data_IF_209682943081
#
_entry.id   IF_209682943081
#
_cell.length_a   1.000
_cell.length_b   1.000
_cell.length_c   1.000
_cell.angle_alpha   90.00
_cell.angle_beta   90.00
_cell.angle_gamma   90.00
#
_symmetry.space_group_name_H-M   'P 1'
#
loop_
_entity.id
_entity.type
_entity.pdbx_description
1 polymer ?
#
# COMPACT_ATOMS: atom_id res chain seq x y z
N UNK A 1 -13.78 -36.61 -1.01
CA UNK A 1 -12.61 -37.23 -1.61
C UNK A 1 -11.73 -35.64 -1.39
N UNK A 2 -11.28 -35.96 -0.58
CA UNK A 2 -9.88 -35.25 0.02
C UNK A 2 -9.80 -34.18 -0.80
N UNK A 3 -9.98 -33.00 -1.18
CA UNK A 3 -9.85 -31.43 -1.71
C UNK A 3 -8.49 -31.50 -1.44
N UNK A 4 -7.43 -31.74 -2.97
CA UNK A 4 -6.01 -31.37 -2.67
C UNK A 4 -5.30 -29.97 -2.80
N UNK A 5 -4.81 -29.32 -2.11
CA UNK A 5 -4.39 -27.58 -2.53
C UNK A 5 -3.90 -27.83 -3.68
N UNK A 6 -2.95 -28.95 -4.37
CA UNK A 6 -2.39 -29.00 -5.89
C UNK A 6 -3.99 -28.78 -6.87
N UNK A 7 -4.72 -29.26 -6.65
CA UNK A 7 -6.39 -29.06 -7.68
C UNK A 7 -6.97 -27.98 -7.57
N UNK A 8 -7.03 -27.15 -6.17
CA UNK A 8 -7.25 -26.60 -6.23
C UNK A 8 -6.47 -25.00 -7.02
N UNK A 9 -5.11 -25.40 -6.88
CA UNK A 9 -4.03 -24.23 -7.12
C UNK A 9 -3.59 -24.23 -8.60
N UNK A 10 -3.54 -25.16 -9.32
CA UNK A 10 -3.41 -25.70 -10.43
C UNK A 10 -4.79 -25.09 -11.56
N UNK A 11 -5.36 -24.42 -11.02
CA UNK A 11 -6.88 -24.04 -12.07
C UNK A 11 -6.22 -22.67 -11.97
N UNK A 12 -5.90 -21.63 -11.46
CA UNK A 12 -5.48 -20.04 -11.97
C UNK A 12 -6.58 -19.40 -11.97
N UNK A 13 -7.59 -20.24 -11.98
CA UNK A 13 -8.86 -19.36 -12.46
C UNK A 13 -10.00 -19.55 -11.00
N UNK A 14 -10.10 -18.99 -9.92
CA UNK A 14 -11.02 -19.72 -8.58
C UNK A 14 -12.53 -18.53 -8.88
N UNK A 15 -13.76 -19.50 -9.54
CA UNK A 15 -14.99 -18.99 -9.35
C UNK A 15 -15.33 -18.78 -8.25
N UNK A 16 -16.33 -18.20 -7.50
CA UNK A 16 -17.15 -18.05 -6.84
C UNK A 16 -17.68 -19.22 -5.63
N UNK A 17 -17.41 -20.42 -6.31
CA UNK A 17 -17.79 -22.37 -6.06
C UNK A 17 -16.52 -22.34 -5.95
N UNK A 18 -15.37 -22.13 -5.80
CA UNK A 18 -13.87 -22.94 -5.38
C UNK A 18 -13.71 -23.10 -3.54
N UNK A 19 -13.74 -24.74 -3.25
CA UNK A 19 -13.92 -24.78 -2.15
C UNK A 19 -12.27 -24.91 -1.28
N UNK A 20 -11.96 -24.52 -0.62
CA UNK A 20 -10.68 -24.66 -0.07
C UNK A 20 -10.41 -25.99 0.28
N UNK A 21 -9.10 -26.81 0.30
CA UNK A 21 -9.31 -28.05 1.69
C UNK A 21 -9.52 -27.49 3.08
N UNK A 22 -10.11 -28.33 3.84
CA UNK A 22 -10.45 -27.90 5.57
C UNK A 22 -9.26 -27.66 6.11
N UNK A 23 -7.93 -27.97 5.89
CA UNK A 23 -6.78 -28.05 6.37
C UNK A 23 -5.48 -27.26 5.93
N UNK A 24 -4.79 -26.38 6.28
CA UNK A 24 -3.70 -25.63 5.91
C UNK A 24 -3.15 -26.70 5.38
N UNK A 25 -2.52 -25.96 4.07
CA UNK A 25 -1.37 -26.86 3.63
C UNK A 25 -0.02 -27.49 4.43
N UNK A 26 0.29 -28.35 4.26
CA UNK A 26 1.65 -28.93 4.75
C UNK A 26 2.78 -28.37 4.46
N UNK A 27 3.46 -28.09 5.51
CA UNK A 27 4.60 -27.34 5.00
C UNK A 27 5.41 -27.82 3.79
N UNK A 28 5.81 -29.34 3.65
CA UNK A 28 6.46 -29.62 2.63
C UNK A 28 5.34 -29.11 0.91
N UNK A 29 4.38 -29.07 1.17
CA UNK A 29 3.79 -29.35 -0.02
C UNK A 29 3.52 -26.94 -0.16
N UNK A 30 3.06 -26.82 0.73
CA UNK A 30 3.00 -25.38 0.73
C UNK A 30 4.31 -24.96 -0.26
N UNK A 31 5.53 -25.45 0.27
CA UNK A 31 6.92 -24.93 -0.31
C UNK A 31 7.10 -25.97 -2.08
N UNK A 32 6.43 -27.17 -1.64
CA UNK A 32 6.21 -27.84 -3.37
C UNK A 32 5.54 -26.72 -4.23
N UNK A 33 4.49 -26.55 -3.91
CA UNK A 33 3.37 -25.74 -4.52
C UNK A 33 3.48 -23.83 -4.48
N UNK A 34 5.03 -24.05 -3.85
CA UNK A 34 4.83 -22.29 -3.81
C UNK A 34 3.87 -21.54 -3.07
N UNK A 35 3.54 -22.02 -2.03
CA UNK A 35 2.21 -21.16 -1.46
C UNK A 35 3.14 -20.43 -0.35
N UNK A 36 2.10 -18.96 -0.29
CA UNK A 36 2.32 -18.69 0.68
C UNK A 36 2.65 -19.09 1.84
N UNK A 37 3.69 -19.06 2.92
CA UNK A 37 3.87 -19.39 4.66
C UNK A 37 2.83 -19.32 4.98
N UNK A 38 2.00 -17.83 4.38
CA UNK A 38 0.99 -16.95 6.04
C UNK A 38 -0.64 -17.60 5.38
N UNK A 39 -0.58 -18.57 4.53
CA UNK A 39 -1.67 -19.08 4.14
C UNK A 39 -2.67 -19.62 5.24
N UNK A 40 -3.24 -19.51 6.28
CA UNK A 40 -4.09 -20.21 6.82
C UNK A 40 -5.53 -19.88 6.68
N UNK A 41 -6.55 -21.08 6.18
CA UNK A 41 -7.77 -21.15 6.57
C UNK A 41 -8.48 -21.30 7.92
N UNK A 42 -10.15 -20.68 8.27
CA UNK A 42 -10.34 -20.75 9.38
C UNK A 42 -11.06 -22.51 9.01
N UNK A 43 -11.29 -23.23 9.92
CA UNK A 43 -11.46 -24.57 9.98
C UNK A 43 -13.14 -24.44 9.88
N UNK A 44 -13.34 -25.34 9.17
CA UNK A 44 -15.05 -25.51 9.07
C UNK A 44 -15.55 -24.76 8.61
N UNK A 45 -15.52 -23.40 8.18
CA UNK A 45 -16.24 -22.29 7.21
C UNK A 45 -15.92 -22.36 6.23
N UNK A 46 -16.86 -21.96 5.31
CA UNK A 46 -16.52 -21.59 3.64
C UNK A 46 -15.86 -20.36 3.69
N UNK A 47 -14.45 -20.83 2.88
CA UNK A 47 -13.81 -19.31 2.44
C UNK A 47 -13.40 -19.25 0.82
N UNK A 48 -13.29 -17.79 -0.02
CA UNK A 48 -13.02 -18.02 -0.57
C UNK A 48 -11.37 -17.82 -1.32
N UNK A 49 -10.78 -18.30 -2.16
CA UNK A 49 -9.61 -18.17 -3.12
C UNK A 49 -9.98 -16.64 -3.67
N UNK A 50 -8.93 -15.37 -3.02
CA UNK A 50 -8.65 -14.30 -3.49
C UNK A 50 -7.49 -13.99 -3.88
N UNK A 51 -7.19 -13.31 -4.91
CA UNK A 51 -5.73 -12.79 -5.62
C UNK A 51 -5.35 -11.64 -4.51
N UNK A 52 -3.70 -11.66 -4.02
CA UNK A 52 -3.57 -10.44 -3.21
C UNK A 52 -2.26 -10.32 -4.36
N UNK A 53 -2.18 -9.12 -4.70
CA UNK A 53 -0.90 -8.38 -5.68
C UNK A 53 0.30 -8.47 -4.72
N UNK A 54 0.30 -8.42 -3.41
CA UNK A 54 1.14 -8.60 -2.39
C UNK A 54 2.22 -9.83 -2.26
N UNK A 55 1.67 -10.78 -2.78
CA UNK A 55 2.15 -11.84 -2.91
C UNK A 55 2.61 -12.36 -3.89
N UNK A 56 2.43 -11.77 -4.93
CA UNK A 56 3.15 -12.06 -6.49
C UNK A 56 4.38 -12.82 -6.26
N UNK A 57 5.32 -13.18 -5.61
CA UNK A 57 6.60 -13.46 -5.56
C UNK A 57 6.32 -15.17 -5.36
N UNK A 58 4.87 -15.46 -4.90
CA UNK A 58 4.53 -16.97 -4.92
C UNK A 58 3.35 -17.10 -5.79
N UNK A 59 3.69 -18.54 -6.36
CA UNK A 59 2.84 -19.05 -6.88
C UNK A 59 1.20 -18.39 -7.22
N UNK A 60 0.55 -18.26 -8.42
CA UNK A 60 -0.67 -17.95 -8.04
C UNK A 60 -1.34 -16.51 -7.44
N UNK A 61 -0.24 -15.86 -6.36
CA UNK A 61 -0.53 -15.02 -5.77
C UNK A 61 -1.99 -14.96 -4.65
N UNK A 62 -1.84 -16.26 -4.25
CA UNK A 62 -3.33 -16.21 -2.96
C UNK A 62 -3.38 -15.96 -1.80
N UNK A 63 -4.28 -15.12 -1.56
CA UNK A 63 -4.67 -15.72 0.35
C UNK A 63 -6.09 -16.04 0.30
N UNK A 64 -6.94 -16.32 1.79
CA UNK A 64 -7.49 -16.60 1.81
C UNK A 64 -8.96 -15.62 2.09
N UNK A 65 -9.99 -15.55 1.74
CA UNK A 65 -11.17 -13.73 1.88
C UNK A 65 -11.63 -14.48 3.18
N UNK A 66 -12.58 -13.63 3.18
CA UNK A 66 -13.33 -13.61 4.63
C UNK A 66 -14.31 -14.65 4.88
N UNK A 67 -14.19 -15.49 6.23
CA UNK A 67 -14.62 -16.59 6.31
C UNK A 67 -16.39 -16.70 6.55
N UNK A 68 -16.88 -17.56 5.86
CA UNK A 68 -18.60 -17.53 5.96
C UNK A 68 -18.87 -18.48 6.72
N UNK A 69 -19.72 -18.33 8.09
CA UNK A 69 -20.53 -19.38 8.61
C UNK A 69 -21.25 -19.70 8.41
N UNK A 70 -21.54 -20.91 8.56
CA UNK A 70 -23.40 -21.60 8.66
C UNK A 70 -24.39 -21.16 8.93
N UNK A 71 -23.82 -20.80 10.78
CA UNK A 71 -24.78 -19.99 11.10
C UNK A 71 -24.48 -18.52 11.47
N UNK A 72 -25.09 -17.07 11.26
CA UNK A 72 -25.30 -16.05 11.88
C UNK A 72 -24.23 -15.61 13.38
N UNK A 73 -24.75 -16.73 14.48
CA UNK A 73 -24.52 -16.49 15.55
C UNK A 73 -23.08 -16.78 15.41
N UNK A 74 -22.24 -18.30 14.99
CA UNK A 74 -21.10 -18.90 15.37
C UNK A 74 -20.35 -17.37 14.39
N UNK A 75 -20.85 -16.75 13.24
CA UNK A 75 -20.29 -15.45 12.64
C UNK A 75 -20.02 -14.32 13.51
N UNK A 76 -21.13 -14.02 14.46
CA UNK A 76 -21.02 -12.78 15.08
C UNK A 76 -19.50 -13.05 16.42
N UNK A 77 -19.83 -14.49 17.11
CA UNK A 77 -18.69 -14.47 17.81
C UNK A 77 -17.53 -14.39 17.36
N UNK A 78 -17.21 -15.30 16.41
CA UNK A 78 -15.52 -15.41 15.77
C UNK A 78 -15.39 -14.06 15.37
N UNK A 79 -16.14 -12.67 14.63
CA UNK A 79 -15.90 -11.64 14.18
C UNK A 79 -15.86 -10.57 15.53
N UNK A 80 -16.80 -11.21 16.89
CA UNK A 80 -16.41 -10.60 17.97
C UNK A 80 -14.86 -11.29 18.43
N UNK A 81 -14.37 -11.96 18.82
CA UNK A 81 -12.87 -12.64 18.62
C UNK A 81 -11.87 -11.90 17.65
N UNK A 82 -11.99 -12.07 16.40
CA UNK A 82 -10.98 -11.20 15.79
C UNK A 82 -10.69 -9.76 16.13
N UNK A 83 -12.03 -9.04 16.26
CA UNK A 83 -11.87 -7.96 16.76
C UNK A 83 -11.54 -7.53 17.69
N UNK A 84 -11.36 -8.57 18.68
CA UNK A 84 -11.03 -8.51 20.28
C UNK A 84 -8.73 -8.49 19.64
N UNK A 85 -8.90 -9.79 19.28
CA UNK A 85 -7.37 -9.83 19.24
C UNK A 85 -6.87 -8.56 18.14
N UNK A 86 -7.83 -8.08 17.20
CA UNK A 86 -7.35 -6.53 16.59
C UNK A 86 -6.76 -6.01 18.00
N UNK A 87 -8.10 -5.39 18.56
CA UNK A 87 -7.74 -4.39 19.72
C UNK A 87 -6.61 -4.97 20.61
N UNK A 88 -6.52 -6.09 20.96
CA UNK A 88 -5.00 -6.18 21.69
C UNK A 88 -3.87 -6.23 21.06
N UNK A 89 -3.63 -6.38 19.67
CA UNK A 89 -2.66 -5.50 19.05
C UNK A 89 -2.45 -4.44 18.92
N UNK A 90 -3.54 -3.31 18.40
CA UNK A 90 -3.51 -1.78 18.51
C UNK A 90 -3.25 -1.57 19.89
N UNK A 91 -3.79 -2.00 21.33
CA UNK A 91 -3.52 -1.37 22.74
C UNK A 91 -1.80 -2.14 22.48
N UNK A 92 -1.05 -3.41 22.10
CA UNK A 92 0.08 -3.46 22.64
C UNK A 92 1.34 -2.31 21.92
N UNK A 93 1.02 -1.96 20.67
CA UNK A 93 1.78 -1.01 19.56
C UNK A 93 1.40 0.40 20.52
N UNK A 94 0.11 0.96 20.85
CA UNK A 94 0.04 2.10 21.40
C UNK A 94 0.96 1.81 22.58
N UNK A 95 1.06 1.29 23.43
CA UNK A 95 1.93 1.30 24.54
C UNK A 95 3.89 0.55 24.31
N UNK A 96 4.05 0.49 23.55
CA UNK A 96 4.76 0.02 23.06
C UNK A 96 5.84 1.29 22.84
N UNK A 97 7.81 0.84 22.88
CA UNK A 97 8.46 1.71 22.17
C UNK A 97 8.68 2.45 20.79
N UNK A 98 8.02 1.57 20.35
CA UNK A 98 7.73 1.69 18.87
C UNK A 98 6.67 2.64 18.09
N UNK A 99 5.34 2.68 19.14
CA UNK A 99 4.28 3.87 18.72
C UNK A 99 4.86 5.12 18.34
N UNK A 100 5.66 5.75 18.12
CA UNK A 100 6.27 6.92 17.54
C UNK A 100 7.00 6.62 16.52
N UNK A 101 7.33 4.95 16.00
CA UNK A 101 7.69 4.80 15.21
C UNK A 101 7.00 4.05 13.75
N UNK A 102 5.74 4.23 14.10
CA UNK A 102 4.62 3.29 13.41
C UNK A 102 3.31 4.38 13.21
N UNK A 103 2.87 4.73 11.39
CA UNK A 103 2.09 5.41 11.34
C UNK A 103 0.98 4.24 10.67
N UNK A 104 -0.21 3.83 12.12
CA UNK A 104 -1.21 3.02 11.32
C UNK A 104 -1.83 3.76 9.78
N UNK A 105 -2.40 3.08 9.20
CA UNK A 105 -3.36 3.26 7.57
C UNK A 105 -4.18 2.19 7.74
N UNK A 106 -4.95 2.18 6.55
CA UNK A 106 -5.37 0.92 5.96
C UNK A 106 -7.12 1.11 6.16
N UNK A 107 -7.38 0.08 6.16
CA UNK A 107 -9.11 -0.41 6.62
C UNK A 107 -9.27 -0.22 7.78
N UNK A 108 -8.64 -0.03 9.21
CA UNK A 108 -9.12 -0.29 10.32
C UNK A 108 -9.26 1.26 10.65
N UNK A 109 -8.55 2.16 10.16
CA UNK A 109 -8.80 3.67 10.39
C UNK A 109 -10.52 3.74 9.67
N UNK A 110 -10.55 3.53 8.02
CA UNK A 110 -12.27 3.22 7.52
C UNK A 110 -12.90 2.99 8.76
N UNK A 111 -12.55 1.92 9.25
CA UNK A 111 -13.49 1.29 10.27
C UNK A 111 -13.84 2.35 11.49
N UNK A 112 -12.61 2.92 11.95
CA UNK A 112 -12.73 3.49 13.19
C UNK A 112 -13.63 5.12 12.19
N UNK A 113 -13.38 5.63 11.24
CA UNK A 113 -14.10 7.06 10.83
C UNK A 113 -15.68 6.69 10.39
N UNK A 114 -16.47 5.55 9.87
CA UNK A 114 -17.53 5.23 9.20
C UNK A 114 -17.92 4.21 9.93
N UNK A 115 -17.49 3.05 10.90
CA UNK A 115 -17.89 2.41 11.41
C UNK A 115 -18.75 1.58 10.27
N UNK A 116 -20.05 0.63 10.90
CA UNK A 116 -20.56 0.16 9.66
C UNK A 116 -20.99 0.01 7.95
N UNK A 117 -20.55 1.37 7.75
CA UNK A 117 -20.41 1.44 6.18
C UNK A 117 -19.16 1.38 5.89
N UNK A 118 -17.85 0.79 6.41
CA UNK A 118 -16.70 0.80 6.15
C UNK A 118 -16.35 -0.89 6.26
N UNK A 119 -16.28 -1.57 5.55
CA UNK A 119 -16.09 -2.95 5.25
C UNK A 119 -15.22 -3.61 6.84
N UNK A 120 -15.16 -4.56 6.98
CA UNK A 120 -14.85 -5.14 8.15
C UNK A 120 -12.49 -5.28 8.08
N UNK A 121 -12.27 -4.75 8.66
CA UNK A 121 -10.88 -4.61 8.31
C UNK A 121 -10.13 -6.28 8.17
N UNK A 122 -9.17 -6.25 7.38
CA UNK A 122 -8.66 -7.37 6.67
C UNK A 122 -7.58 -8.17 7.77
N UNK A 123 -6.42 -6.44 8.16
CA UNK A 123 -5.50 -6.69 8.54
C UNK A 123 -4.90 -5.24 9.09
N UNK A 124 -4.07 -5.12 9.97
CA UNK A 124 -3.21 -3.84 10.44
C UNK A 124 -2.45 -3.30 9.29
N UNK A 125 -2.18 -1.92 8.84
CA UNK A 125 -1.36 -1.75 7.87
C UNK A 125 -0.28 -0.51 8.99
N UNK A 126 0.95 -0.55 9.10
CA UNK A 126 1.70 0.63 9.60
C UNK A 126 2.75 1.17 8.37
N UNK A 127 2.84 2.37 8.40
CA UNK A 127 4.19 2.92 8.12
C UNK A 127 4.84 3.19 8.84
N UNK A 128 6.63 2.08 8.71
CA UNK A 128 7.75 2.64 9.37
C UNK A 128 8.22 4.03 8.98
N UNK A 129 8.47 4.76 10.50
CA UNK A 129 8.98 5.58 10.37
C UNK A 129 10.49 6.05 11.52
N UNK A 130 11.26 6.55 10.86
CA UNK A 130 11.57 7.38 9.92
C UNK A 130 11.89 6.05 8.73
N UNK A 131 11.85 7.32 7.48
CA UNK A 131 12.39 6.82 6.12
C UNK A 131 13.22 5.83 6.01
N UNK A 132 14.53 6.36 7.01
CA UNK A 132 15.57 5.77 6.83
C UNK A 132 15.92 4.25 7.36
N UNK A 133 14.76 3.45 7.90
CA UNK A 133 14.71 2.25 8.47
C UNK A 133 14.52 1.54 7.32
N UNK A 134 15.71 0.22 7.53
CA UNK A 134 15.80 -0.77 6.77
C UNK A 134 14.76 -1.95 7.14
N UNK A 135 14.35 -2.25 6.06
CA UNK A 135 13.81 -3.69 6.50
C UNK A 135 14.18 -5.51 6.83
N UNK A 136 15.55 -5.31 6.69
CA UNK A 136 16.69 -6.14 7.09
C UNK A 136 17.31 -5.70 8.02
N UNK A 137 16.95 -4.12 8.62
CA UNK A 137 17.99 -3.60 9.54
C UNK A 137 17.61 -4.44 10.81
N UNK A 138 18.49 -4.40 12.08
CA UNK A 138 18.26 -4.70 13.66
C UNK A 138 17.16 -4.29 14.16
N UNK A 139 16.91 -2.70 13.81
CA UNK A 139 15.61 -2.02 14.59
C UNK A 139 14.11 -2.76 13.74
N UNK A 140 14.05 -2.59 12.68
CA UNK A 140 13.27 -3.38 12.10
C UNK A 140 12.94 -5.25 12.74
N UNK A 141 13.93 -5.80 13.15
CA UNK A 141 13.75 -7.22 13.70
C UNK A 141 13.27 -6.96 15.51
N UNK A 142 13.69 -5.58 15.75
CA UNK A 142 13.78 -5.87 17.14
C UNK A 142 12.31 -5.26 17.61
N UNK A 143 11.86 -4.35 16.49
CA UNK A 143 10.64 -4.19 16.66
C UNK A 143 9.34 -5.35 16.37
N UNK A 144 9.65 -5.94 15.30
CA UNK A 144 8.42 -7.12 15.37
C UNK A 144 8.87 -7.70 16.21
N UNK A 145 9.99 -8.61 16.32
CA UNK A 145 9.83 -9.40 17.59
C UNK A 145 9.47 -9.07 19.17
N UNK A 146 9.31 -7.67 19.22
CA UNK A 146 9.20 -7.06 20.42
C UNK A 146 7.07 -6.69 20.60
N UNK A 147 6.86 -6.15 19.48
CA UNK A 147 5.38 -5.76 19.07
C UNK A 147 4.61 -7.39 19.47
N UNK A 148 5.37 -8.52 19.10
CA UNK A 148 4.62 -9.30 18.71
C UNK A 148 4.52 -10.07 20.57
N UNK A 149 5.69 -10.12 20.83
CA UNK A 149 5.95 -10.46 22.44
C UNK A 149 4.88 -9.64 23.62
N UNK A 150 4.58 -8.08 22.95
CA UNK A 150 3.83 -7.01 24.12
C UNK A 150 2.17 -7.59 23.69
N UNK A 151 1.98 -7.88 22.43
CA UNK A 151 0.48 -8.44 21.89
C UNK A 151 0.17 -9.95 23.31
N UNK A 152 1.30 -10.86 23.00
CA UNK A 152 0.68 -11.28 23.68
C UNK A 152 0.90 -11.43 25.19
N UNK A 153 1.95 -10.73 26.16
CA UNK A 153 1.56 -10.02 27.43
C UNK A 153 -0.10 -9.85 27.73
N UNK A 154 -0.35 -8.25 26.52
CA UNK A 154 -1.57 -7.66 26.44
C UNK A 154 -3.18 -8.81 26.55
N UNK A 155 -2.86 -9.84 25.81
CA UNK A 155 -3.76 -10.77 25.43
C UNK A 155 -3.88 -11.77 26.59
N UNK A 156 -2.61 -11.98 27.17
CA UNK A 156 -2.94 -12.57 28.11
C UNK A 156 -3.25 -12.34 29.61
N UNK A 157 -3.06 -10.84 29.48
CA UNK A 157 -3.23 -10.05 30.55
C UNK A 157 -5.36 -9.55 30.90
N UNK A 158 -5.59 -9.78 30.06
CA UNK A 158 -7.06 -9.52 29.52
C UNK A 158 -7.75 -10.36 30.29
N UNK A 159 -8.94 -9.69 31.24
CA UNK A 159 -9.24 -9.94 32.45
C UNK A 159 -10.83 -11.09 32.14
N UNK A 160 -10.88 -10.59 30.93
CA UNK A 160 -12.87 -10.95 30.23
C UNK A 160 -11.78 -12.49 29.34
N UNK A 161 -10.72 -12.72 29.31
CA UNK A 161 -9.53 -13.90 29.27
C UNK A 161 -10.27 -14.95 28.10
N UNK A 162 -10.93 -14.09 27.00
CA UNK A 162 -11.67 -14.96 25.73
C UNK A 162 -10.60 -15.58 24.86
N UNK A 163 -9.59 -14.15 24.36
CA UNK A 163 -8.46 -14.20 23.42
C UNK A 163 -6.93 -14.26 23.78
N UNK A 164 -6.53 -15.08 22.79
CA UNK A 164 -5.23 -15.29 23.43
C UNK A 164 -4.59 -15.40 22.24
N UNK A 165 -3.47 -14.24 21.94
CA UNK A 165 -2.22 -14.28 20.78
C UNK A 165 -0.96 -14.83 21.31
N UNK A 166 -0.33 -15.73 20.40
CA UNK A 166 0.84 -16.76 20.86
C UNK A 166 2.03 -15.75 19.57
N UNK A 167 3.21 -15.24 20.53
CA UNK A 167 4.40 -14.72 19.98
C UNK A 167 4.89 -15.74 19.49
N UNK A 168 5.52 -17.07 19.91
CA UNK A 168 6.43 -18.02 19.27
C UNK A 168 6.27 -18.96 18.02
N UNK A 169 4.28 -18.71 18.06
CA UNK A 169 3.94 -19.16 16.86
C UNK A 169 3.58 -18.40 15.79
N UNK A 170 4.30 -16.78 16.06
CA UNK A 170 4.63 -15.40 14.96
C UNK A 170 5.20 -15.98 13.81
N UNK A 171 4.37 -16.12 12.41
CA UNK A 171 5.05 -16.25 10.94
C UNK A 171 5.40 -14.68 10.68
N UNK A 172 6.73 -15.03 9.60
CA UNK A 172 7.05 -13.42 8.84
C UNK A 172 7.42 -14.14 7.49
N UNK A 173 6.69 -13.41 6.64
CA UNK A 173 7.07 -13.44 5.49
C UNK A 173 7.27 -11.60 4.95
N UNK A 174 8.23 -11.52 3.90
CA UNK A 174 8.52 -10.64 2.79
C UNK A 174 7.69 -10.21 2.13
N UNK A 175 6.49 -8.77 1.97
CA UNK A 175 5.79 -8.84 1.01
C UNK A 175 6.31 -7.64 0.59
N UNK A 176 6.13 -7.40 -1.07
CA UNK A 176 6.06 -6.47 -2.02
C UNK A 176 4.73 -5.54 -1.96
N UNK A 177 4.48 -4.99 -0.87
CA UNK A 177 3.28 -3.80 -1.62
C UNK A 177 3.37 -2.84 -2.84
N UNK A 178 2.48 -3.27 -4.04
CA UNK A 178 2.35 -2.31 -4.99
C UNK A 178 4.17 -1.97 -5.82
N UNK A 179 4.56 -2.61 -5.91
CA UNK A 179 5.96 -2.68 -6.72
C UNK A 179 7.31 -1.96 -6.14
N UNK A 180 7.20 -1.24 -5.36
CA UNK A 180 8.60 -0.42 -5.05
C UNK A 180 8.78 -0.11 -3.43
N UNK A 181 8.60 -0.15 -2.61
CA UNK A 181 8.82 -0.08 -1.28
C UNK A 181 8.87 -1.46 -0.28
N UNK A 182 10.40 -1.75 0.13
CA UNK A 182 10.23 -3.33 1.06
C UNK A 182 8.70 -3.23 1.67
N UNK A 183 8.45 -4.43 1.87
CA UNK A 183 7.65 -4.81 3.26
C UNK A 183 7.81 -5.95 4.02
N UNK A 184 7.18 -5.88 5.13
CA UNK A 184 7.13 -7.38 6.38
C UNK A 184 5.61 -7.23 6.45
N UNK A 185 5.19 -8.67 6.50
CA UNK A 185 4.34 -9.03 7.01
C UNK A 185 4.63 -10.00 8.40
N UNK A 186 3.72 -9.88 9.48
CA UNK A 186 3.89 -10.10 10.64
C UNK A 186 2.51 -10.68 11.06
N UNK A 187 2.13 -12.48 11.18
CA UNK A 187 1.38 -13.00 11.58
C UNK A 187 1.10 -13.68 12.51
N UNK A 188 0.11 -13.11 13.49
CA UNK A 188 -0.34 -13.89 14.73
C UNK A 188 -1.17 -14.77 14.67
N UNK A 189 -1.21 -15.99 15.06
CA UNK A 189 -2.27 -17.00 15.47
C UNK A 189 -3.05 -16.18 16.68
N UNK A 190 -3.97 -16.36 16.87
CA UNK A 190 -5.07 -16.89 18.30
C UNK A 190 -6.32 -17.28 18.33
N UNK A 191 -6.28 -17.63 19.19
CA UNK A 191 -7.30 -18.83 20.37
C UNK A 191 -8.33 -18.05 21.11
N UNK A 192 -9.29 -18.66 20.98
CA UNK A 192 -10.39 -18.36 21.62
C UNK A 192 -11.44 -19.54 22.22
N UNK A 193 -11.72 -19.70 22.93
CA UNK A 193 -12.90 -21.18 23.46
C UNK A 193 -13.97 -20.93 22.78
N UNK A 194 -14.59 -21.88 21.93
CA UNK A 194 -15.85 -22.14 21.42
C UNK A 194 -16.01 -21.17 20.13
N UNK A 195 -14.92 -20.71 19.79
CA UNK A 195 -14.76 -20.57 17.99
C UNK A 195 -13.21 -20.91 17.30
N UNK A 196 -13.61 -21.28 16.04
CA UNK A 196 -12.52 -21.86 15.08
C UNK A 196 -11.18 -20.51 15.40
N UNK A 197 -10.20 -20.93 16.08
CA UNK A 197 -9.03 -20.34 15.49
C UNK A 197 -8.92 -19.37 14.32
N UNK A 198 -7.90 -18.20 14.34
CA UNK A 198 -7.63 -17.07 13.35
C UNK A 198 -6.60 -16.85 13.57
N UNK A 199 -6.29 -15.68 13.08
CA UNK A 199 -4.90 -14.92 12.99
C UNK A 199 -5.47 -13.28 12.50
N UNK A 200 -4.64 -12.66 12.93
CA UNK A 200 -4.13 -10.95 13.07
C UNK A 200 -2.70 -11.14 11.81
N UNK A 201 -3.20 -10.58 10.67
CA UNK A 201 -2.18 -10.04 10.00
C UNK A 201 -1.42 -8.48 10.56
N UNK A 202 -0.49 -7.95 10.44
CA UNK A 202 0.10 -6.97 10.41
C UNK A 202 1.09 -6.40 9.38
N UNK A 203 1.17 -5.93 8.74
CA UNK A 203 2.01 -5.66 7.36
C UNK A 203 2.32 -4.15 7.55
N UNK A 204 3.40 -3.63 7.75
CA UNK A 204 4.86 -3.13 7.54
C UNK A 204 5.55 -2.52 6.50
N UNK A 205 5.14 -1.28 6.09
CA UNK A 205 6.07 -1.10 4.98
C UNK A 205 7.13 0.30 5.40
N UNK A 206 8.06 -0.03 4.74
CA UNK A 206 9.51 0.45 5.17
C UNK A 206 9.73 1.66 4.16
N UNK A 207 10.85 2.87 4.46
CA UNK A 207 11.21 3.24 3.13
C UNK A 207 10.11 4.57 2.88
N UNK A 208 8.78 3.86 3.03
CA UNK A 208 7.92 5.53 2.61
C UNK A 208 7.71 6.36 3.48
N UNK A 209 7.28 7.39 3.08
CA UNK A 209 7.30 9.32 3.49
C UNK A 209 6.10 9.71 3.83
N UNK A 210 5.70 9.59 4.49
CA UNK A 210 3.78 10.37 4.36
C UNK A 210 4.19 11.55 3.87
N UNK A 211 3.31 12.03 3.06
CA UNK A 211 3.18 13.56 2.02
C UNK A 211 2.96 14.35 3.37
N UNK A 212 1.92 13.76 3.96
CA UNK A 212 0.80 14.82 5.27
C UNK A 212 1.95 14.12 6.74
N UNK A 213 1.95 15.24 7.66
CA UNK A 213 2.32 14.46 9.36
C UNK A 213 1.04 13.33 9.60
N UNK A 214 1.76 12.31 10.00
CA UNK A 214 1.37 11.36 10.68
C UNK A 214 0.33 12.47 12.16
N UNK A 215 -1.39 12.22 12.20
CA UNK A 215 -2.12 12.75 13.60
C UNK A 215 -2.70 11.49 14.60
N UNK A 216 -2.46 11.73 15.51
CA UNK A 216 -2.52 11.12 17.01
C UNK A 216 -4.37 11.22 16.95
N UNK A 217 -4.73 9.44 16.31
CA UNK A 217 -5.78 9.05 15.88
C UNK A 217 -6.18 8.35 17.35
N UNK A 218 -7.56 7.90 17.93
CA UNK A 218 -8.33 7.00 18.80
C UNK A 218 -8.75 5.98 18.09
N UNK A 219 -8.62 4.91 18.05
CA UNK A 219 -8.95 3.77 17.76
C UNK A 219 -10.10 3.15 18.19
N UNK A 220 -10.85 3.05 18.00
CA UNK A 220 -12.73 2.54 18.93
C UNK A 220 -12.04 1.44 18.94
N UNK A 221 -12.40 0.73 20.16
CA UNK A 221 -12.13 -0.42 20.24
C UNK A 221 -13.58 -1.40 20.23
N UNK A 222 -13.61 -2.23 20.31
CA UNK A 222 -14.63 -3.32 19.86
C UNK A 222 -15.75 -3.92 21.18
N UNK A 223 -14.95 -3.46 22.05
CA UNK A 223 -15.59 -4.16 23.59
C UNK A 223 -15.91 -2.50 24.07
N UNK A 224 -16.12 -1.07 23.38
CA UNK A 224 -15.94 0.31 24.07
C UNK A 224 -15.09 0.42 25.27
N UNK A 225 -13.93 -0.42 25.59
CA UNK A 225 -12.88 -0.01 26.42
C UNK A 225 -12.03 1.13 25.74
N UNK A 226 -10.93 1.73 26.69
CA UNK A 226 -10.08 2.59 26.10
C UNK A 226 -9.39 2.69 24.89
N UNK A 227 -9.98 3.83 23.98
CA UNK A 227 -9.42 3.42 23.07
C UNK A 227 -7.82 3.31 22.69
N UNK A 228 -6.85 3.52 22.27
CA UNK A 228 -5.85 3.33 21.82
C UNK A 228 -5.40 4.43 20.84
N UNK A 229 -4.88 5.27 21.48
CA UNK A 229 -4.18 6.48 20.85
C UNK A 229 -2.62 5.84 20.04
N UNK A 230 -2.67 6.54 18.49
CA UNK A 230 -1.51 5.84 17.63
C UNK A 230 -1.34 7.31 16.56
N UNK A 231 -0.29 7.50 16.13
CA UNK A 231 0.24 7.59 14.90
C UNK A 231 -0.31 7.52 13.70
N UNK A 232 -1.44 8.33 13.21
CA UNK A 232 -1.94 7.48 12.03
C UNK A 232 -1.72 8.51 10.75
N UNK A 233 -2.65 8.11 9.67
CA UNK A 233 -2.59 8.66 8.60
C UNK A 233 -4.40 9.07 8.49
N UNK A 234 -4.23 10.61 7.91
CA UNK A 234 -5.13 11.71 7.97
C UNK A 234 -6.00 10.67 7.14
N UNK A 235 -7.87 11.21 6.45
CA UNK A 235 -7.95 10.70 5.82
C UNK A 235 -8.11 11.23 4.38
N UNK A 236 -7.28 12.61 4.44
CA UNK A 236 -7.03 13.17 3.14
C UNK A 236 -6.02 11.94 2.65
N UNK A 237 -4.76 12.07 3.13
CA UNK A 237 -3.36 10.59 2.79
C UNK A 237 -3.87 10.05 2.15
N UNK A 238 -5.07 9.16 3.39
CA UNK A 238 -5.55 7.92 2.68
C UNK A 238 -6.34 7.46 1.66
N UNK A 239 -7.06 9.05 1.35
CA UNK A 239 -7.58 8.54 0.07
C UNK A 239 -6.54 8.89 -0.97
N UNK A 240 -5.02 10.06 -0.93
CA UNK A 240 -4.29 9.68 -1.80
C UNK A 240 -3.63 8.64 -2.09
N UNK A 241 -3.63 7.74 -1.09
CA UNK A 241 -2.83 6.57 -1.60
C UNK A 241 -3.60 5.63 -1.79
N UNK A 242 -5.26 5.39 -1.63
CA UNK A 242 -6.36 4.80 -2.32
C UNK A 242 -5.97 5.47 -3.95
N UNK A 243 -5.62 6.25 -4.18
CA UNK A 243 -5.81 6.52 -5.44
C UNK A 243 -4.27 6.39 -6.72
N UNK A 244 -3.40 6.42 -5.42
CA UNK A 244 -2.03 5.89 -6.56
C UNK A 244 -2.16 4.67 -6.17
N UNK A 245 -2.52 3.51 -5.64
CA UNK A 245 -2.81 2.24 -5.92
C UNK A 245 -4.11 1.88 -7.14
N UNK A 246 -5.17 2.81 -7.05
CA UNK A 246 -5.95 2.60 -8.30
C UNK A 246 -5.31 3.04 -9.65
N UNK A 247 -4.22 3.68 -9.80
CA UNK A 247 -3.19 4.52 -10.93
C UNK A 247 -1.94 3.58 -11.16
N UNK A 248 -1.24 2.98 -10.22
CA UNK A 248 -0.01 2.44 -10.24
C UNK A 248 0.26 1.35 -10.39
N UNK A 249 -1.34 0.66 -9.61
CA UNK A 249 -0.33 -0.91 -9.48
C UNK A 249 -1.21 -1.95 -10.73
N UNK A 250 -0.30 -2.56 -11.20
CA UNK A 250 -0.95 -3.69 -12.43
C UNK A 250 -1.77 -3.98 -12.16
N UNK A 251 -2.79 -4.47 -10.97
CA UNK A 251 -3.86 -4.87 -10.30
C UNK A 251 -4.62 -4.81 -9.74
N UNK A 252 -5.05 -3.51 -9.87
CA UNK A 252 -5.82 -2.65 -8.96
C UNK A 252 -7.02 -3.05 -8.52
N UNK A 253 -6.78 -3.26 -7.19
CA UNK A 253 -8.20 -3.71 -6.52
C UNK A 253 -9.51 -3.21 -6.02
N UNK A 254 -10.54 -3.85 -6.68
CA UNK A 254 -12.24 -3.04 -6.21
C UNK A 254 -12.11 -2.99 -4.66
N UNK A 255 -11.92 -3.35 -3.61
CA UNK A 255 -11.21 -3.06 -1.68
C UNK A 255 -11.01 -1.50 -2.12
N UNK A 256 -9.95 -1.07 -3.13
CA UNK A 256 -9.17 -0.02 -2.73
C UNK A 256 -10.20 1.08 -3.48
N UNK A 257 -10.88 0.86 -4.87
CA UNK A 257 -12.31 1.65 -5.46
C UNK A 257 -13.08 1.72 -4.15
N UNK A 258 -13.66 0.86 -3.49
CA UNK A 258 -14.45 0.72 -2.45
C UNK A 258 -14.10 1.86 -1.88
N UNK A 259 -12.96 1.86 -0.89
CA UNK A 259 -12.43 2.39 -0.03
C UNK A 259 -12.45 3.80 -0.18
N UNK A 260 -11.48 4.21 -1.43
CA UNK A 260 -11.55 5.74 -2.09
C UNK A 260 -12.54 6.60 -2.35
N UNK A 261 -13.96 5.51 -3.03
CA UNK A 261 -15.09 6.33 -2.35
C UNK A 261 -16.13 6.68 -1.50
N UNK A 262 -15.50 6.02 -0.72
CA UNK A 262 -16.22 6.18 0.96
C UNK A 262 -15.44 7.20 1.54
N UNK A 263 -13.74 7.17 1.40
CA UNK A 263 -13.16 8.37 1.73
C UNK A 263 -13.77 9.72 0.77
N UNK A 264 -13.82 10.11 -0.27
CA UNK A 264 -14.19 10.76 -0.94
C UNK A 264 -15.78 11.52 -0.63
N UNK A 265 -16.61 11.07 0.11
CA UNK A 265 -17.91 11.66 0.66
C UNK A 265 -17.20 12.15 1.92
N UNK A 266 -16.12 12.43 2.60
CA UNK A 266 -16.45 13.05 3.39
C UNK A 266 -15.01 13.64 3.56
N UNK A 267 -13.31 13.19 2.96
CA UNK A 267 -12.40 13.84 3.10
C UNK A 267 -12.38 15.11 2.06
N UNK A 268 -11.67 15.84 2.08
CA UNK A 268 -11.35 16.66 1.45
C UNK A 268 -9.75 16.55 0.90
N UNK A 269 -9.53 16.01 -0.18
CA UNK A 269 -8.61 15.96 -1.11
C UNK A 269 -7.97 17.36 -1.62
N UNK A 270 -7.00 17.71 -0.93
CA UNK A 270 -5.79 18.40 -2.10
C UNK A 270 -5.32 18.43 -3.21
N UNK A 271 -5.55 18.63 -4.39
CA UNK A 271 -4.55 18.24 -5.67
C UNK A 271 -2.90 18.46 -5.38
N UNK A 272 -2.66 19.21 -4.41
CA UNK A 272 -1.05 18.67 -4.18
C UNK A 272 -0.86 17.92 -3.31
N UNK A 273 -1.75 17.52 -2.45
CA UNK A 273 -1.65 16.26 -1.69
C UNK A 273 -1.33 14.79 -2.29
N UNK A 274 -2.49 14.92 -3.47
CA UNK A 274 -2.25 13.95 -4.62
C UNK A 274 -0.76 13.60 -5.08
N UNK A 275 -0.34 14.78 -5.91
CA UNK A 275 0.37 14.95 -6.60
C UNK A 275 1.68 14.52 -5.69
N UNK A 276 1.89 15.58 -4.76
CA UNK A 276 3.10 14.49 -3.65
C UNK A 276 3.36 13.07 -3.13
N UNK A 277 1.86 12.21 -2.89
CA UNK A 277 2.24 11.20 -2.75
C UNK A 277 2.32 10.69 -4.22
N UNK A 278 2.20 10.77 -5.20
CA UNK A 278 1.99 10.40 -6.91
C UNK A 278 3.77 10.28 -7.05
N UNK A 279 4.26 12.36 -7.05
CA UNK A 279 5.34 12.13 -7.09
C UNK A 279 6.63 11.32 -6.26
N UNK A 280 6.15 11.15 -5.07
CA UNK A 280 7.02 10.65 -4.12
C UNK A 280 7.02 9.23 -5.39
N UNK A 281 5.71 8.44 -5.52
CA UNK A 281 6.34 7.22 -5.66
C UNK A 281 6.69 6.74 -7.49
N UNK A 282 6.49 7.61 -8.22
CA UNK A 282 7.09 8.33 -9.50
C UNK A 282 7.23 9.65 -9.96
N UNK A 283 8.12 9.54 -9.76
CA UNK A 283 8.45 11.80 -10.62
C UNK A 283 7.95 11.86 -11.75
N UNK A 284 7.82 10.83 -13.02
CA UNK A 284 6.85 11.22 -14.06
C UNK A 284 5.56 11.44 -13.83
N UNK A 285 4.99 11.31 -12.84
CA UNK A 285 3.52 11.86 -12.63
C UNK A 285 3.60 13.69 -12.57
N UNK A 286 4.87 14.25 -12.05
CA UNK A 286 5.02 15.63 -12.48
C UNK A 286 4.80 15.84 -13.73
N UNK A 287 4.68 15.29 -14.86
CA UNK A 287 5.02 15.80 -16.48
C UNK A 287 3.89 15.16 -17.18
N UNK A 288 2.99 13.76 -16.04
CA UNK A 288 1.77 13.42 -17.43
C UNK A 288 0.64 13.47 -15.38
N UNK A 289 0.52 14.09 -15.67
CA UNK A 289 -0.44 14.31 -14.25
C UNK A 289 -1.72 13.67 -14.90
N UNK A 290 -2.55 12.78 -13.88
CA UNK A 290 -3.59 11.87 -14.01
C UNK A 290 -5.02 13.17 -13.85
N UNK A 291 -6.14 12.54 -14.73
CA UNK A 291 -7.03 13.40 -14.61
C UNK A 291 -8.13 12.11 -14.49
N UNK A 292 -9.76 13.05 -14.26
CA UNK A 292 -10.66 12.25 -13.69
C UNK A 292 -10.89 10.92 -14.72
N UNK A 293 -11.09 11.43 -16.23
CA UNK A 293 -11.14 10.55 -17.05
C UNK A 293 -10.15 8.98 -16.75
N UNK A 294 -8.65 9.32 -16.44
CA UNK A 294 -8.07 7.99 -16.01
C UNK A 294 -8.68 7.66 -15.07
N UNK A 295 -8.80 8.10 -13.72
CA UNK A 295 -9.60 7.64 -12.95
C UNK A 295 -10.96 6.59 -13.39
N UNK A 296 -11.62 7.09 -13.85
CA UNK A 296 -13.28 6.43 -14.73
C UNK A 296 -12.64 4.87 -15.38
N UNK A 297 -11.39 5.34 -15.86
CA UNK A 297 -10.76 3.79 -16.77
C UNK A 297 -10.23 2.81 -16.07
N UNK A 298 -9.98 3.28 -14.60
CA UNK A 298 -9.51 1.94 -13.66
C UNK A 298 -10.33 1.20 -13.54
N UNK A 299 -9.76 -0.57 -14.36
CA UNK A 299 -10.24 -1.71 -14.65
C UNK A 299 -10.12 -1.80 -13.15
N UNK A 300 -10.28 -2.14 -12.06
CA UNK A 300 -10.06 -2.70 -10.57
C UNK A 300 -10.79 -3.89 -10.69
N UNK A 301 -10.30 -4.89 -9.93
CA UNK A 301 -10.95 -6.33 -9.59
C UNK A 301 -12.20 -6.25 -8.59
N UNK A 302 -13.14 -5.89 -9.16
CA UNK A 302 -14.39 -5.95 -8.88
C UNK A 302 -14.89 -7.28 -8.22
N UNK A 303 -14.78 -8.28 -9.41
CA UNK A 303 -15.04 -9.37 -9.07
C UNK A 303 -14.44 -9.94 -8.26
N UNK A 304 -13.21 -9.65 -7.70
CA UNK A 304 -12.49 -10.43 -6.42
C UNK A 304 -13.01 -9.90 -5.34
N UNK A 305 -13.62 -8.35 -5.68
CA UNK A 305 -14.51 -7.60 -4.59
C UNK A 305 -15.69 -8.05 -3.72
N UNK A 306 -16.75 -8.83 -5.13
CA UNK A 306 -18.38 -8.45 -4.79
C UNK A 306 -17.55 -10.43 -4.25
N UNK A 307 -16.78 -11.33 -4.85
CA UNK A 307 -16.74 -12.19 -3.91
C UNK A 307 -16.66 -12.41 -2.61
N UNK A 308 -15.42 -11.76 -2.03
CA UNK A 308 -15.75 -11.40 -0.59
C UNK A 308 -16.43 -10.85 0.13
N UNK A 309 -17.11 -9.69 -0.42
CA UNK A 309 -18.08 -8.77 0.40
C UNK A 309 -19.28 -8.59 -0.65
N UNK A 310 -20.59 -9.56 -0.56
CA UNK A 310 -21.15 -10.05 -1.61
C UNK A 310 -22.28 -8.90 -1.49
N UNK A 311 -22.37 -8.73 0.05
CA UNK A 311 -23.43 -7.30 0.64
C UNK A 311 -23.01 -5.94 0.11
N UNK A 312 -22.02 -5.65 -0.22
CA UNK A 312 -21.83 -4.11 -0.55
C UNK A 312 -22.98 -4.35 -1.88
N UNK A 313 -23.51 -3.61 -2.35
CA UNK A 313 -24.42 -3.32 -3.56
C UNK A 313 -23.53 -2.50 -4.70
N UNK A 314 -23.68 -2.62 -5.61
CA UNK A 314 -23.45 -1.83 -6.91
C UNK A 314 -22.35 -2.50 -7.89
N UNK A 315 -22.24 -2.27 -8.48
CA UNK A 315 -20.93 -2.26 -9.87
C UNK A 315 -19.56 -1.31 -9.89
N UNK A 316 -18.56 -1.92 -10.11
CA UNK A 316 -17.73 -1.28 -10.66
C UNK A 316 -17.97 0.38 -11.40
N UNK A 317 -18.14 0.17 -12.53
CA UNK A 317 -18.92 0.81 -13.00
C UNK A 317 -19.54 2.58 -11.93
N UNK A 318 -20.64 1.72 -11.45
CA UNK A 318 -21.41 2.92 -10.26
C UNK A 318 -20.14 3.89 -9.47
N UNK A 319 -19.26 2.69 -8.89
CA UNK A 319 -17.91 3.63 -7.92
C UNK A 319 -16.90 4.01 -9.01
N UNK A 320 -16.76 3.54 -9.61
CA UNK A 320 -15.67 4.78 -10.86
C UNK A 320 -16.40 5.94 -11.22
N UNK A 321 -17.67 6.16 -11.32
CA UNK A 321 -18.43 7.21 -11.62
C UNK A 321 -18.48 8.02 -10.16
N UNK A 322 -18.93 7.39 -9.21
CA UNK A 322 -19.01 8.14 -8.21
C UNK A 322 -18.01 8.74 -7.47
N UNK A 323 -16.78 7.68 -7.71
CA UNK A 323 -15.48 8.37 -7.65
C UNK A 323 -14.67 9.88 -8.23
N UNK A 324 -15.12 9.54 -9.73
CA UNK A 324 -15.20 10.44 -10.74
C UNK A 324 -15.94 12.11 -9.95
N UNK A 325 -16.64 11.95 -9.87
CA UNK A 325 -17.75 13.12 -10.20
C UNK A 325 -17.25 13.53 -8.27
N UNK A 326 -16.97 12.98 -6.89
CA UNK A 326 -16.56 13.36 -6.34
C UNK A 326 -15.37 14.35 -6.15
N UNK A 327 -14.12 13.80 -6.97
CA UNK A 327 -13.64 14.46 -7.48
C UNK A 327 -13.17 15.66 -8.31
N UNK A 328 -13.97 15.59 -8.60
CA UNK A 328 -14.04 16.90 -9.91
C UNK A 328 -13.23 17.98 -9.63
N UNK A 329 -14.03 18.84 -8.49
CA UNK A 329 -13.39 19.94 -8.07
C UNK A 329 -11.86 20.06 -7.17
N UNK A 330 -11.60 18.72 -6.95
CA UNK A 330 -9.75 18.24 -6.64
C UNK A 330 -9.30 18.92 -7.89
N UNK A 331 -9.47 18.33 -9.20
CA UNK A 331 -8.73 18.48 -9.99
C UNK A 331 -8.93 19.92 -10.77
N UNK A 332 -10.26 20.24 -10.79
CA UNK A 332 -10.22 21.81 -10.99
C UNK A 332 -8.56 22.39 -10.20
N UNK A 333 -8.67 21.92 -9.27
CA UNK A 333 -7.24 22.78 -8.10
C UNK A 333 -5.80 22.50 -9.22
N UNK A 334 -6.32 21.94 -10.30
CA UNK A 334 -4.49 22.14 -11.33
C UNK A 334 -4.48 23.18 -11.94
N UNK A 335 -5.48 24.39 -12.05
CA UNK A 335 -5.32 24.70 -12.61
C UNK A 335 -4.75 26.02 -12.03
N UNK A 336 -4.34 26.17 -11.06
CA UNK A 336 -3.75 26.88 -10.13
C UNK A 336 -2.26 26.57 -10.01
N UNK A 337 -1.91 25.50 -10.45
CA UNK A 337 -0.39 25.58 -11.04
C UNK A 337 0.08 26.19 -12.15
N UNK A 338 1.35 26.41 -12.23
CA UNK A 338 1.60 27.33 -13.66
C UNK A 338 1.45 26.99 -15.10
N UNK A 339 1.10 28.01 -15.91
CA UNK A 339 0.52 27.37 -17.31
C UNK A 339 2.49 26.69 -17.70
N UNK A 340 2.13 25.90 -18.79
CA UNK A 340 3.58 24.97 -19.31
C UNK A 340 3.26 23.84 -18.52
N UNK A 341 3.75 22.41 -19.17
CA UNK A 341 4.31 21.24 -18.42
C UNK A 341 5.48 21.12 -17.66
N UNK A 342 5.95 22.40 -17.94
CA UNK A 342 7.91 22.27 -17.74
C UNK A 342 7.37 22.97 -16.38
N UNK A 343 7.28 24.33 -16.05
CA UNK A 343 6.84 24.93 -14.92
C UNK A 343 5.93 24.27 -13.96
N UNK A 344 4.84 23.91 -14.71
CA UNK A 344 3.87 22.73 -13.40
C UNK A 344 4.61 21.78 -12.81
N UNK A 345 5.45 20.86 -13.76
CA UNK A 345 6.38 19.84 -13.37
C UNK A 345 7.48 20.10 -11.77
N UNK A 346 8.56 21.30 -12.99
CA UNK A 346 9.58 22.06 -11.61
C UNK A 346 8.72 22.23 -10.29
N UNK A 347 7.49 23.22 -9.97
CA UNK A 347 6.54 23.03 -9.05
C UNK A 347 6.15 21.75 -7.91
N UNK A 348 6.02 20.66 -8.99
CA UNK A 348 5.39 19.57 -8.53
C UNK A 348 6.42 18.63 -7.51
N UNK A 349 7.65 18.76 -9.12
CA UNK A 349 9.42 18.28 -8.75
C UNK A 349 10.28 18.87 -7.40
N UNK A 350 9.92 19.91 -6.85
CA UNK A 350 10.98 21.12 -6.13
C UNK A 350 11.80 19.79 -5.11
N UNK A 351 10.78 19.00 -4.61
CA UNK A 351 11.13 18.46 -3.40
C UNK A 351 12.26 17.21 -3.87
N UNK A 352 12.28 16.87 -4.91
CA UNK A 352 13.27 16.46 -5.44
C UNK A 352 14.34 16.64 -6.09
N UNK A 353 13.82 17.89 -6.52
CA UNK A 353 15.19 18.88 -6.68
C UNK A 353 15.71 19.32 -5.97
N UNK A 354 15.15 19.62 -4.58
CA UNK A 354 15.65 20.27 -3.13
C UNK A 354 16.95 19.51 -2.83
N UNK A 355 16.91 17.62 -2.67
CA UNK A 355 17.83 16.58 -2.78
C UNK A 355 18.88 16.97 -3.85
N UNK A 356 18.62 16.78 -5.28
CA UNK A 356 19.46 17.18 -6.16
C UNK A 356 20.44 18.47 -5.96
N UNK A 357 19.82 19.69 -5.60
CA UNK A 357 20.72 21.11 -5.43
C UNK A 357 21.62 20.79 -4.03
N UNK A 358 21.15 19.91 -3.17
CA UNK A 358 21.65 19.24 -1.92
C UNK A 358 23.19 18.55 -2.26
N UNK A 359 22.75 17.73 -3.37
CA UNK A 359 24.26 16.81 -3.91
C UNK A 359 24.86 17.52 -4.46
N UNK A 360 24.43 18.72 -5.38
CA UNK A 360 25.44 19.48 -5.90
C UNK A 360 26.22 20.80 -5.13
N UNK A 361 25.69 20.70 -3.93
CA UNK A 361 26.06 21.77 -3.20
C UNK A 361 27.61 20.61 -2.32
N UNK A 362 27.24 19.20 -2.30
CA UNK A 362 28.40 19.19 -1.86
C UNK A 362 29.07 18.30 -2.32
N UNK A 363 28.91 17.72 -3.62
CA UNK A 363 29.66 16.90 -4.77
C UNK A 363 29.71 17.16 -5.76
N UNK A 364 29.26 18.67 -6.18
CA UNK A 364 29.19 19.34 -7.83
C UNK A 364 28.52 18.22 -8.59
N UNK A 365 28.91 18.59 -10.15
CA UNK A 365 27.54 18.07 -10.99
C UNK A 365 28.47 16.36 -10.99
N UNK A 366 29.22 16.27 -10.70
CA UNK A 366 30.16 14.79 -10.99
C UNK A 366 28.69 13.98 -9.77
N UNK A 367 28.77 14.44 -8.79
CA UNK A 367 27.96 13.59 -7.66
C UNK A 367 26.43 13.97 -8.23
N UNK A 368 25.64 14.76 -9.09
CA UNK A 368 24.33 14.62 -9.03
C UNK A 368 24.54 13.86 -10.33
N UNK A 369 25.34 13.67 -11.53
CA UNK A 369 25.49 12.55 -12.59
C UNK A 369 25.74 11.38 -12.21
N UNK A 370 26.26 10.81 -11.02
CA UNK A 370 26.10 9.54 -10.23
C UNK A 370 24.49 8.93 -9.53
N UNK A 371 24.27 10.01 -9.04
CA UNK A 371 23.02 9.79 -8.48
C UNK A 371 22.10 9.64 -9.60
N UNK A 372 22.36 10.52 -10.90
CA UNK A 372 21.17 10.11 -11.79
C UNK A 372 21.56 8.83 -12.51
N UNK A 373 22.33 8.34 -12.62
CA UNK A 373 22.92 7.22 -13.16
C UNK A 373 22.35 6.39 -12.27
N UNK A 374 22.68 6.32 -10.93
CA UNK A 374 21.95 5.17 -10.25
C UNK A 374 20.50 5.11 -9.66
N UNK A 375 20.06 6.32 -9.38
CA UNK A 375 18.32 6.10 -9.72
C UNK A 375 17.33 5.74 -10.78
N UNK A 376 17.85 6.33 -11.99
CA UNK A 376 17.24 5.64 -13.27
C UNK A 376 16.22 6.43 -13.57
N UNK A 377 16.10 7.65 -12.91
CA UNK A 377 14.69 8.34 -13.65
C UNK A 377 14.32 8.05 -14.97
N UNK A 378 12.53 8.74 -15.27
CA UNK A 378 12.38 8.68 -16.45
C UNK A 378 13.38 9.77 -17.47
N UNK A 379 13.58 9.96 -18.20
CA UNK A 379 14.10 11.05 -19.36
C UNK A 379 13.64 12.92 -18.76
N UNK A 380 12.57 12.49 -18.95
CA UNK A 380 11.97 14.55 -19.20
C UNK A 380 11.97 14.50 -17.76
N UNK A 381 12.49 13.60 -16.57
CA UNK A 381 12.24 14.23 -14.79
C UNK A 381 13.81 14.52 -15.34
N UNK A 382 14.86 13.73 -15.65
CA UNK A 382 16.40 13.79 -15.68
C UNK A 382 16.97 14.92 -16.68
N UNK A 383 16.12 15.89 -17.86
CA UNK A 383 16.11 16.80 -18.31
C UNK A 383 15.56 17.94 -17.36
N UNK A 384 14.66 18.52 -16.92
CA UNK A 384 13.89 19.25 -15.84
C UNK A 384 14.94 19.08 -14.72
N UNK A 385 16.01 17.93 -14.06
CA UNK A 385 16.52 18.20 -12.87
C UNK A 385 18.04 19.03 -13.25
N UNK A 386 18.62 18.51 -14.58
CA UNK A 386 19.89 19.25 -15.28
C UNK A 386 19.67 20.82 -15.95
N UNK A 387 18.40 20.61 -16.04
CA UNK A 387 17.83 22.14 -16.33
C UNK A 387 17.62 23.59 -15.68
N UNK A 388 16.99 23.08 -14.61
CA UNK A 388 16.71 23.70 -12.93
C UNK A 388 18.48 23.51 -12.12
N UNK A 389 19.14 22.71 -12.39
CA UNK A 389 20.44 22.99 -11.84
C UNK A 389 21.71 23.38 -12.58
N UNK A 390 21.30 23.81 -14.16
CA UNK A 390 21.58 25.08 -15.10
C UNK A 390 21.21 26.17 -14.43
N UNK A 391 20.07 26.95 -14.04
CA UNK A 391 19.51 27.82 -14.05
C UNK A 391 18.90 28.49 -15.23
N UNK A 392 18.79 26.97 -16.28
CA UNK A 392 17.81 27.61 -17.42
C UNK A 392 16.45 27.78 -16.90
N UNK A 393 15.58 28.56 -17.70
CA UNK A 393 14.49 28.23 -18.29
C UNK A 393 13.72 27.49 -18.87
N UNK A 394 12.43 27.15 -19.58
CA UNK A 394 12.47 26.37 -20.97
C UNK A 394 12.88 26.95 -21.94
N UNK A 395 13.62 27.38 -22.18
CA UNK A 395 14.14 27.93 -23.26
C UNK A 395 15.65 27.02 -23.67
N UNK A 396 16.00 26.43 -22.58
CA UNK A 396 17.27 25.72 -22.28
C UNK A 396 17.25 24.28 -22.21
N UNK A 397 15.76 23.75 -22.32
CA UNK A 397 15.57 22.00 -22.33
C UNK A 397 16.08 21.31 -23.48
N UNK A 398 16.26 21.75 -24.50
CA UNK A 398 16.97 21.40 -25.57
C UNK A 398 19.01 20.85 -25.31
N UNK A 399 19.08 22.00 -24.69
CA UNK A 399 20.49 21.73 -24.40
C UNK A 399 21.00 20.96 -23.39
N UNK A 400 20.20 21.43 -22.33
CA UNK A 400 19.97 20.10 -20.94
C UNK A 400 19.42 18.87 -21.73
N UNK A 401 18.83 18.52 -22.35
CA UNK A 401 18.99 17.08 -23.22
C UNK A 401 19.80 16.26 -23.51
N UNK A 402 20.31 17.35 -24.75
CA UNK A 402 21.71 17.11 -24.86
C UNK A 402 22.68 16.45 -24.14
N UNK A 403 22.72 17.66 -22.82
CA UNK A 403 23.89 17.08 -21.94
C UNK A 403 23.18 16.17 -21.16
N UNK A 404 22.20 15.13 -20.91
CA UNK A 404 22.04 14.29 -20.72
C UNK A 404 21.98 12.84 -20.95
N UNK A 405 21.72 13.19 -22.52
CA UNK A 405 22.14 12.43 -23.69
C UNK A 405 23.71 11.95 -23.48
N UNK A 406 24.47 12.74 -22.84
CA UNK A 406 25.79 12.71 -22.88
C UNK A 406 26.53 11.86 -22.15
N UNK A 407 25.50 11.99 -20.91
CA UNK A 407 25.75 11.27 -19.12
C UNK A 407 25.38 9.84 -19.75
N UNK A 408 24.55 9.36 -20.46
CA UNK A 408 24.18 7.82 -20.42
C UNK A 408 25.23 7.40 -21.89
N UNK A 409 25.62 8.14 -22.72
CA UNK A 409 26.79 7.84 -23.60
C UNK A 409 28.19 7.52 -22.96
N UNK A 410 28.51 8.15 -22.22
CA UNK A 410 29.71 7.73 -21.59
C UNK A 410 29.55 6.52 -21.05
N UNK A 411 30.86 6.04 -21.04
CA UNK A 411 31.25 4.36 -21.03
C UNK A 411 31.70 4.54 -19.31
N UNK A 412 30.79 5.11 -18.08
CA UNK A 412 31.42 4.33 -16.92
C UNK A 412 31.15 3.63 -15.72
N UNK A 413 31.85 2.41 -16.62
CA UNK A 413 32.29 1.32 -16.13
C UNK A 413 30.41 0.84 -15.92
N UNK A 414 29.33 1.23 -16.14
CA UNK A 414 27.90 0.98 -15.57
C UNK A 414 27.09 0.35 -17.14
N UNK A 415 26.12 -0.55 -17.11
CA UNK A 415 25.86 -0.78 -18.39
C UNK A 415 24.92 0.02 -19.28
N UNK A 416 25.02 0.80 -20.52
CA UNK A 416 24.79 1.63 -21.05
C UNK A 416 22.72 1.67 -20.70
N UNK A 417 22.17 2.77 -20.48
CA UNK A 417 21.00 2.74 -20.83
C UNK A 417 20.71 2.96 -22.13
N UNK A 418 19.99 1.75 -23.14
CA UNK A 418 19.48 1.96 -23.99
C UNK A 418 18.01 2.52 -24.41
N UNK A 419 17.89 3.75 -24.69
CA UNK A 419 16.89 5.10 -25.24
C UNK A 419 16.37 4.24 -26.47
N UNK A 420 14.92 4.01 -26.80
CA UNK A 420 14.82 3.95 -28.24
C UNK A 420 14.95 5.10 -29.31
N UNK A 421 14.86 5.47 -30.72
CA UNK A 421 14.99 6.42 -31.60
C UNK A 421 14.11 7.35 -31.24
N UNK A 422 14.16 8.51 -30.80
CA UNK A 422 13.65 9.52 -30.60
C UNK A 422 12.79 10.09 -29.13
N UNK A 423 13.43 9.42 -28.66
CA UNK A 423 13.10 8.91 -27.06
C UNK A 423 13.49 10.45 -26.17
N UNK A 424 14.20 11.45 -26.41
CA UNK A 424 14.74 12.88 -26.20
C UNK A 424 13.63 13.87 -26.69
N UNK A 425 13.30 13.76 -27.97
CA UNK A 425 12.29 14.49 -28.79
C UNK A 425 10.76 14.22 -28.32
N UNK A 426 11.03 13.03 -27.83
CA UNK A 426 9.40 12.77 -26.83
C UNK A 426 9.54 13.54 -25.58
N UNK A 427 10.49 13.00 -25.12
CA UNK A 427 10.52 13.86 -23.60
C UNK A 427 10.44 15.61 -23.47
N UNK A 428 11.13 16.14 -24.68
CA UNK A 428 11.31 17.14 -25.01
C UNK A 428 9.95 17.86 -25.31
N UNK A 429 8.90 16.99 -26.04
CA UNK A 429 7.81 17.47 -26.91
C UNK A 429 6.76 17.33 -25.00
N UNK A 430 6.56 16.28 -24.73
CA UNK A 430 5.59 16.18 -23.71
C UNK A 430 6.25 17.88 -22.22
N UNK A 431 7.47 18.16 -22.54
CA UNK A 431 7.97 19.47 -21.32
C UNK A 431 7.51 20.84 -21.94
N UNK A 432 7.30 20.86 -23.48
CA UNK A 432 6.74 21.75 -24.43
C UNK A 432 5.66 22.08 -24.50
N UNK A 433 4.71 21.18 -24.57
CA UNK A 433 3.04 20.89 -23.84
C UNK A 433 2.86 22.40 -22.17
#
# INVERSE_FOLDING_TARGET
MSLDWAAVVGRGWWNATTRLPPDPPAPHEARRLDLPPTLRNVPGVEQALVFDPAMKQHSCAIRVGEPRFASEEAGRRWYAARRRALDHVLAAVAASPWAGNLVLRGSVLLRAWYGADAREPGDLDFVVVPDTWKVSGREARRMLTGIARAVEEVSGADPDGGVRLRADEAMRSDIWTYSKVPGRRLVLPWTCEGVPDGIVQLDFVFNERPAVPPEPTAVPRGDGGEAPVLGAATPELSLAWKLLWLLEDRYPQGKDLFDACLLATSARLSYRTLMDVLVSADPLYAVNVPTAEKLFEVEADWDAFSKEYPDIPGTRIDYSMMLATSLDAMFEQAAELPAGAYRRAVVLLERLLAGYRATRADQGMDGVRRRLVGERLALPVEIIIVNELRGHGPEGLAESARAVRRLHDEPDGHRPRWYPAGAFEQALAALRG
#
